data_IF_647366849324
#
_entry.id   IF_647366849324
#
_cell.length_a   1.000
_cell.length_b   1.000
_cell.length_c   1.000
_cell.angle_alpha   90.00
_cell.angle_beta   90.00
_cell.angle_gamma   90.00
#
_symmetry.space_group_name_H-M   'P 1'
#
loop_
_entity.id
_entity.type
_entity.pdbx_description
1 polymer ?
#
# COMPACT_ATOMS: atom_id res chain seq x y z
N UNK A 1 -28.41 -38.00 -35.95
CA UNK A 1 -28.79 -39.87 -36.56
C UNK A 1 -29.02 -39.40 -37.52
N UNK A 2 -28.27 -40.44 -38.83
CA UNK A 2 -28.78 -41.30 -40.27
C UNK A 2 -28.39 -42.22 -40.08
N UNK A 3 -29.47 -42.88 -40.87
CA UNK A 3 -29.67 -44.24 -41.08
C UNK A 3 -28.89 -44.35 -42.53
N UNK A 4 -28.60 -45.37 -42.93
CA UNK A 4 -27.88 -45.86 -44.17
C UNK A 4 -29.27 -46.99 -44.52
N UNK A 5 -29.28 -46.70 -45.85
CA UNK A 5 -31.00 -47.83 -46.71
C UNK A 5 -30.46 -49.31 -46.49
N UNK A 6 -29.46 -49.51 -45.82
CA UNK A 6 -29.55 -50.93 -45.36
C UNK A 6 -30.10 -51.16 -43.49
N UNK A 7 -30.55 -50.46 -43.13
CA UNK A 7 -30.80 -50.61 -41.73
C UNK A 7 -29.59 -50.81 -40.49
N UNK A 8 -28.66 -50.62 -41.00
CA UNK A 8 -27.83 -50.84 -39.72
C UNK A 8 -27.10 -49.26 -39.06
N UNK A 9 -27.35 -50.07 -37.70
CA UNK A 9 -26.41 -48.14 -36.99
C UNK A 9 -25.13 -48.49 -37.40
N UNK A 10 -24.42 -47.18 -37.95
CA UNK A 10 -23.28 -46.78 -37.84
C UNK A 10 -22.90 -46.17 -36.81
N UNK A 11 -22.01 -47.01 -35.72
CA UNK A 11 -21.52 -46.58 -34.42
C UNK A 11 -20.85 -45.03 -34.83
N UNK A 12 -21.09 -43.99 -33.66
CA UNK A 12 -20.40 -42.81 -33.86
C UNK A 12 -19.05 -42.62 -33.54
N UNK A 13 -18.39 -42.22 -34.25
CA UNK A 13 -17.07 -41.70 -34.07
C UNK A 13 -16.71 -40.95 -32.52
N UNK A 14 -16.60 -41.01 -31.29
CA UNK A 14 -16.84 -40.74 -30.61
C UNK A 14 -15.06 -40.56 -30.66
N UNK A 15 -14.81 -39.34 -31.32
CA UNK A 15 -13.47 -38.54 -30.76
C UNK A 15 -13.15 -38.58 -29.73
N UNK A 16 -12.25 -39.44 -28.86
CA UNK A 16 -11.45 -39.02 -27.88
C UNK A 16 -10.64 -37.84 -27.94
N UNK A 17 -11.49 -36.71 -27.74
CA UNK A 17 -10.37 -35.68 -27.52
C UNK A 17 -10.24 -35.73 -25.98
N UNK A 18 -9.01 -36.18 -25.94
CA UNK A 18 -8.03 -36.31 -25.07
C UNK A 18 -8.32 -35.03 -24.21
N UNK A 19 -8.36 -35.26 -22.56
CA UNK A 19 -8.04 -34.65 -21.76
C UNK A 19 -6.35 -33.75 -21.23
N UNK A 20 -6.53 -32.61 -22.58
CA UNK A 20 -6.09 -31.89 -22.40
C UNK A 20 -6.74 -31.13 -20.67
N UNK A 21 -6.55 -31.62 -20.01
CA UNK A 21 -6.39 -30.49 -18.35
C UNK A 21 -5.04 -30.17 -19.04
N UNK A 22 -5.51 -29.15 -19.79
CA UNK A 22 -4.78 -27.69 -19.20
C UNK A 22 -5.06 -27.27 -17.85
N UNK A 23 -4.50 -28.38 -16.91
CA UNK A 23 -4.12 -27.84 -15.73
C UNK A 23 -2.50 -26.25 -16.52
N UNK A 24 -3.03 -25.75 -17.24
CA UNK A 24 -2.95 -24.31 -17.40
C UNK A 24 -3.04 -23.59 -15.58
N UNK A 25 -1.97 -24.62 -14.78
CA UNK A 25 -1.89 -23.53 -13.51
C UNK A 25 -1.68 -21.98 -14.15
N UNK A 26 -2.73 -20.91 -13.92
CA UNK A 26 -2.63 -19.90 -13.78
C UNK A 26 -1.59 -19.47 -12.84
N UNK A 27 -0.65 -19.07 -13.84
CA UNK A 27 0.80 -18.04 -13.41
C UNK A 27 -0.34 -17.07 -13.10
N UNK A 28 -0.79 -16.56 -12.34
CA UNK A 28 -1.76 -15.90 -11.70
C UNK A 28 -0.46 -15.09 -11.21
N UNK A 29 0.13 -13.98 -12.52
CA UNK A 29 0.97 -13.74 -12.30
C UNK A 29 1.32 -12.74 -11.40
N UNK A 30 2.20 -12.51 -10.55
CA UNK A 30 2.03 -12.06 -9.42
C UNK A 30 2.19 -10.21 -9.63
N UNK A 31 2.52 -9.72 -11.15
CA UNK A 31 2.14 -8.55 -11.58
C UNK A 31 0.24 -8.40 -11.97
N UNK A 32 -0.33 -9.53 -12.65
CA UNK A 32 -2.14 -9.73 -12.34
C UNK A 32 -2.70 -9.47 -11.04
N UNK A 33 -1.76 -10.44 -10.32
CA UNK A 33 -2.72 -10.29 -8.87
C UNK A 33 -2.05 -8.46 -8.46
N UNK A 34 -0.83 -7.80 -8.29
CA UNK A 34 -0.50 -6.57 -8.02
C UNK A 34 -1.32 -5.69 -8.40
N UNK A 35 -1.71 -5.65 -10.21
CA UNK A 35 -2.92 -5.23 -10.52
C UNK A 35 -3.95 -5.07 -10.41
N UNK A 36 -4.61 -6.33 -10.11
CA UNK A 36 -5.66 -6.42 -9.20
C UNK A 36 -5.55 -5.88 -8.18
N UNK A 37 -4.93 -6.24 -7.30
CA UNK A 37 -5.12 -5.24 -5.55
C UNK A 37 -5.04 -3.83 -5.86
N UNK A 38 -3.83 -3.19 -6.89
CA UNK A 38 -4.15 -1.59 -7.36
C UNK A 38 -5.02 -1.24 -7.29
N UNK A 39 -6.23 -2.03 -8.25
CA UNK A 39 -7.10 -1.30 -9.33
C UNK A 39 -8.54 -1.44 -7.99
N UNK A 40 -8.13 -2.19 -7.04
CA UNK A 40 -9.21 -2.95 -6.16
C UNK A 40 -8.90 -1.74 -5.15
N UNK A 41 -7.60 -1.33 -4.40
CA UNK A 41 -7.12 -0.35 -3.74
C UNK A 41 -7.74 1.20 -4.15
N UNK A 42 -7.29 1.56 -5.69
CA UNK A 42 -7.60 2.71 -6.75
C UNK A 42 -9.11 3.02 -5.78
N UNK A 43 -9.93 1.76 -5.97
CA UNK A 43 -11.62 2.08 -6.28
C UNK A 43 -12.00 2.49 -5.28
N UNK A 44 -11.24 1.49 -4.12
CA UNK A 44 -12.49 1.17 -2.29
C UNK A 44 -11.85 2.36 -1.54
N UNK A 45 -10.65 3.11 -1.66
CA UNK A 45 -9.84 3.85 -1.15
C UNK A 45 -10.33 5.01 -1.28
N UNK A 46 -11.07 5.71 -0.15
CA UNK A 46 -11.10 6.88 0.09
C UNK A 46 -10.18 8.38 -0.64
N UNK A 47 -10.61 9.09 -1.25
CA UNK A 47 -9.46 10.11 -2.08
C UNK A 47 -8.97 10.63 -0.53
N UNK A 48 -8.98 10.75 0.41
CA UNK A 48 -8.31 11.61 1.21
C UNK A 48 -7.28 10.34 2.58
N UNK A 49 -7.70 9.40 2.01
CA UNK A 49 -6.73 7.97 2.87
C UNK A 49 -5.16 7.87 1.96
N UNK A 50 -5.92 7.89 0.59
CA UNK A 50 -4.61 7.87 -0.51
C UNK A 50 -4.23 8.83 -0.44
N UNK A 51 -4.17 10.63 -0.12
CA UNK A 51 -3.13 11.19 -0.29
C UNK A 51 -2.25 11.21 1.15
N UNK A 52 -3.21 11.01 2.49
CA UNK A 52 -1.98 10.18 3.55
C UNK A 52 -1.13 9.16 3.52
N UNK A 53 -1.25 8.27 2.28
CA UNK A 53 -0.94 7.34 2.01
C UNK A 53 0.51 7.75 1.14
N UNK A 54 0.14 8.10 0.24
CA UNK A 54 1.01 9.17 -0.52
C UNK A 54 2.36 10.15 -0.04
N UNK A 55 1.11 10.56 0.94
CA UNK A 55 2.51 11.13 2.04
C UNK A 55 3.44 10.55 3.13
N UNK A 56 3.21 9.42 3.50
CA UNK A 56 3.51 8.13 4.03
C UNK A 56 4.76 7.53 3.20
N UNK A 57 4.32 7.57 2.15
CA UNK A 57 5.45 6.56 1.15
C UNK A 57 6.55 7.89 0.77
N UNK A 58 5.93 8.68 0.58
CA UNK A 58 6.91 9.86 0.35
C UNK A 58 8.21 9.96 1.64
N UNK A 59 7.61 10.19 3.07
CA UNK A 59 8.36 10.68 3.96
C UNK A 59 9.01 9.11 4.17
N UNK A 60 8.84 7.99 3.89
CA UNK A 60 9.50 6.60 4.32
C UNK A 60 10.64 6.95 3.06
N UNK A 61 10.55 7.19 1.69
CA UNK A 61 11.56 7.10 0.68
C UNK A 61 12.69 7.93 1.41
N UNK A 62 12.08 9.27 1.63
CA UNK A 62 12.75 10.77 2.35
C UNK A 62 13.91 9.56 3.26
N UNK A 63 13.28 9.27 4.58
CA UNK A 63 14.00 8.26 5.52
C UNK A 63 15.23 7.11 4.93
N UNK A 64 14.64 6.35 3.97
CA UNK A 64 16.14 5.75 3.50
C UNK A 64 16.90 6.32 2.47
N UNK A 65 16.41 7.32 1.99
CA UNK A 65 17.78 7.69 1.20
C UNK A 65 18.60 8.70 2.07
N UNK A 66 18.04 9.33 3.20
CA UNK A 66 18.99 9.54 4.37
C UNK A 66 19.45 8.81 4.87
N UNK A 67 18.91 7.64 4.96
CA UNK A 67 19.84 6.68 6.06
C UNK A 67 21.39 6.30 4.85
N UNK A 68 20.58 5.96 3.28
CA UNK A 68 21.69 5.22 2.60
C UNK A 68 22.93 6.59 2.10
N UNK A 69 22.93 7.82 1.99
CA UNK A 69 23.49 8.79 2.06
C UNK A 69 24.43 8.82 3.40
N UNK A 70 24.03 8.73 4.52
CA UNK A 70 25.01 8.50 5.77
C UNK A 70 25.97 7.22 5.53
N UNK A 71 25.01 6.11 5.04
CA UNK A 71 25.80 5.20 5.24
C UNK A 71 27.27 5.14 3.68
N UNK A 72 26.45 5.80 3.10
CA UNK A 72 27.91 6.03 1.83
C UNK A 72 28.96 7.32 2.35
N UNK A 73 28.35 8.35 2.93
CA UNK A 73 29.19 9.58 2.90
C UNK A 73 29.83 9.43 4.01
N UNK A 74 29.23 9.20 5.04
CA UNK A 74 29.49 8.85 6.62
C UNK A 74 29.18 9.44 7.66
N UNK A 75 29.21 9.73 9.01
CA UNK A 75 28.14 9.97 10.14
C UNK A 75 28.69 12.04 10.22
N UNK A 76 29.16 12.58 9.53
CA UNK A 76 29.80 13.95 10.01
C UNK A 76 29.47 14.77 9.25
N UNK A 77 27.93 15.45 10.13
CA UNK A 77 27.74 15.29 11.30
C UNK A 77 26.38 14.93 11.79
N UNK A 78 27.06 13.78 13.03
CA UNK A 78 26.29 13.07 13.59
C UNK A 78 24.69 13.62 14.05
N UNK A 79 24.55 14.59 14.92
CA UNK A 79 23.31 15.35 15.38
C UNK A 79 22.65 15.54 14.56
N UNK A 80 23.19 16.02 13.14
CA UNK A 80 21.93 16.83 12.53
C UNK A 80 21.35 15.72 11.76
N UNK A 81 22.51 14.69 11.36
CA UNK A 81 21.77 12.93 10.48
C UNK A 81 20.87 12.39 11.86
N UNK A 82 20.87 12.20 13.00
CA UNK A 82 20.18 11.45 13.54
C UNK A 82 18.91 12.45 13.91
N UNK A 83 19.13 13.70 14.08
CA UNK A 83 17.55 14.74 13.98
C UNK A 83 16.99 14.60 13.11
N UNK A 84 17.49 14.44 11.68
CA UNK A 84 16.60 14.26 10.29
C UNK A 84 16.21 13.04 9.93
N UNK A 85 16.84 12.10 10.65
CA UNK A 85 16.21 10.61 10.62
C UNK A 85 15.02 10.68 11.69
N UNK A 86 15.17 10.79 12.45
CA UNK A 86 14.00 11.04 13.64
C UNK A 86 12.87 11.75 13.38
N UNK A 87 13.40 12.79 12.79
CA UNK A 87 11.99 13.72 12.32
C UNK A 87 11.20 12.74 11.40
N UNK A 88 12.01 12.01 10.39
CA UNK A 88 11.53 11.14 9.27
C UNK A 88 10.49 10.61 10.01
N UNK A 89 11.10 9.52 10.84
CA UNK A 89 10.25 8.54 11.81
C UNK A 89 8.97 9.18 12.79
N UNK A 90 9.53 10.10 13.21
CA UNK A 90 8.34 11.20 14.04
C UNK A 90 7.08 11.35 12.83
N UNK A 91 7.76 12.59 11.76
CA UNK A 91 6.34 12.67 10.52
C UNK A 91 5.41 10.59 9.55
N UNK A 92 6.48 10.02 10.09
CA UNK A 92 5.49 9.01 9.62
C UNK A 92 5.01 8.39 10.41
N UNK A 93 5.16 8.43 11.79
CA UNK A 93 4.32 7.80 13.37
C UNK A 93 3.08 8.42 13.50
N UNK A 94 3.30 10.19 12.98
CA UNK A 94 2.01 10.89 13.36
C UNK A 94 1.39 11.38 11.83
N UNK A 95 1.53 10.98 11.03
CA UNK A 95 1.16 10.18 9.38
C UNK A 95 0.22 8.84 9.70
N UNK A 96 0.78 8.02 10.25
CA UNK A 96 -0.33 6.70 10.28
C UNK A 96 -1.20 6.90 11.60
N UNK A 97 -1.16 7.97 12.44
CA UNK A 97 -1.56 7.95 13.49
C UNK A 97 -2.99 8.76 13.08
N UNK A 98 -2.90 9.64 11.79
CA UNK A 98 -3.83 10.88 11.09
C UNK A 98 -4.26 9.57 10.45
N UNK A 99 -3.53 9.06 9.81
CA UNK A 99 -4.65 8.04 8.76
C UNK A 99 -5.72 6.82 9.68
N UNK A 100 -4.85 6.66 10.85
CA UNK A 100 -5.69 5.62 11.55
C UNK A 100 -7.05 6.07 12.35
N UNK A 101 -6.74 7.68 12.33
CA UNK A 101 -8.08 8.59 12.64
C UNK A 101 -8.90 8.84 12.03
N UNK A 102 -8.15 9.20 10.48
CA UNK A 102 -9.42 9.47 9.36
C UNK A 102 -9.68 8.07 8.82
N UNK A 103 -10.02 7.05 8.74
CA UNK A 103 -10.33 6.22 8.61
C UNK A 103 -12.08 5.52 9.55
N UNK A 104 -13.04 5.77 8.29
CA UNK A 104 -14.32 6.00 9.12
C UNK A 104 -14.99 5.28 9.43
N UNK A 105 -14.62 4.13 9.54
CA UNK A 105 -14.77 2.49 10.10
C UNK A 105 -14.26 2.68 11.35
N UNK A 106 -13.18 3.30 11.79
CA UNK A 106 -12.99 3.40 13.40
C UNK A 106 -13.63 4.53 14.06
N UNK A 107 -14.11 5.49 13.05
CA UNK A 107 -15.15 6.67 13.74
C UNK A 107 -16.20 6.28 15.46
N UNK A 108 -16.89 4.77 15.00
CA UNK A 108 -17.42 4.33 16.29
C UNK A 108 -16.73 4.19 17.81
N UNK A 109 -15.32 3.91 17.33
CA UNK A 109 -14.59 3.97 18.91
C UNK A 109 -14.20 5.12 19.40
N UNK A 110 -14.06 6.58 18.28
CA UNK A 110 -13.59 7.95 18.57
C UNK A 110 -15.29 8.44 18.71
N UNK A 111 -15.84 8.91 19.83
CA UNK A 111 -17.26 8.70 19.78
C UNK A 111 -17.27 10.17 20.26
N UNK A 112 -15.83 11.09 20.69
CA UNK A 112 -15.97 12.63 21.25
C UNK A 112 -14.91 13.35 20.47
N UNK A 113 -14.26 12.41 19.52
CA UNK A 113 -12.91 13.63 18.60
C UNK A 113 -13.42 13.78 17.37
N UNK A 114 -13.74 14.89 17.71
CA UNK A 114 -14.05 15.83 16.17
C UNK A 114 -13.09 15.55 15.58
N UNK A 115 -12.77 15.11 13.68
CA UNK A 115 -11.75 14.69 12.86
C UNK A 115 -10.66 16.13 12.61
N UNK A 116 -12.11 17.35 13.20
CA UNK A 116 -11.11 18.78 13.12
C UNK A 116 -10.22 18.78 13.86
N UNK A 117 -9.94 18.19 15.41
CA UNK A 117 -9.30 18.47 16.56
C UNK A 117 -8.06 17.21 16.43
N UNK A 118 -8.53 16.45 15.99
CA UNK A 118 -7.22 15.03 15.48
C UNK A 118 -6.82 15.41 14.78
N UNK A 119 -6.65 16.29 13.35
CA UNK A 119 -6.08 16.93 12.30
C UNK A 119 -5.24 17.73 12.73
N UNK A 120 -6.11 18.65 14.05
CA UNK A 120 -5.36 19.92 14.46
C UNK A 120 -4.43 19.82 15.43
N UNK A 121 -4.24 18.69 16.12
CA UNK A 121 -3.42 18.03 17.07
C UNK A 121 -2.26 17.42 16.38
N UNK A 122 -2.50 16.81 15.54
CA UNK A 122 -1.38 16.19 14.40
C UNK A 122 -0.41 17.93 13.79
N UNK A 123 -1.22 18.15 13.30
CA UNK A 123 -0.56 19.49 13.24
C UNK A 123 1.02 20.19 14.18
N UNK A 124 -0.06 20.36 15.42
CA UNK A 124 0.79 21.29 16.22
C UNK A 124 1.57 20.24 16.67
N UNK A 125 1.58 18.87 17.02
CA UNK A 125 2.78 17.54 17.36
C UNK A 125 3.72 17.97 16.27
N UNK A 126 3.30 17.97 14.50
CA UNK A 126 4.49 18.03 13.47
C UNK A 126 5.37 19.40 13.83
N UNK A 127 4.53 20.26 14.16
CA UNK A 127 5.25 21.81 14.17
C UNK A 127 6.20 22.02 15.10
N UNK A 128 6.01 21.06 16.41
CA UNK A 128 7.02 20.78 17.50
C UNK A 128 7.73 20.00 17.42
N UNK A 129 7.94 18.83 16.42
CA UNK A 129 8.32 17.95 16.05
C UNK A 129 9.49 18.84 14.93
N UNK A 130 9.21 19.54 13.79
CA UNK A 130 10.40 20.21 13.20
C UNK A 130 11.00 21.08 14.13
N UNK A 131 10.43 21.88 14.86
CA UNK A 131 11.14 22.46 15.91
C UNK A 131 12.60 22.44 16.99
N UNK A 132 12.06 21.07 17.41
CA UNK A 132 12.91 20.36 18.11
C UNK A 132 14.08 19.39 17.26
N UNK A 133 13.52 19.32 16.24
CA UNK A 133 14.52 18.80 14.94
C UNK A 133 15.41 19.85 14.69
N UNK A 134 15.38 20.99 14.05
CA UNK A 134 16.04 22.16 13.65
C UNK A 134 16.59 22.89 15.02
N UNK A 135 16.03 22.74 16.20
CA UNK A 135 17.33 22.59 17.25
C UNK A 135 18.29 22.25 17.84
N UNK A 136 18.15 20.69 17.44
CA UNK A 136 19.06 19.46 17.88
C UNK A 136 20.16 19.63 16.52
N UNK A 137 20.25 20.08 15.46
CA UNK A 137 20.38 20.06 13.83
C UNK A 137 21.79 20.40 13.96
N UNK A 138 21.77 21.90 15.44
CA UNK A 138 22.77 22.79 15.81
C UNK A 138 23.86 22.79 16.70
#
# INVERSE_FOLDING_TARGET
MTLDSTGHWIEGNTVRDGSSRDYKMSSTTLIGVVRNFLDEYMRTTPKKLKMVDAYLSYVLMTGILQFVYCCLVGTFPFNSFLSGFICTVGCFVLGVSLRLQANPQNRHQFVGVSPERGFADFVFAHIILHLVTVNFIG
#
